data_IF_899791380104
#
_entry.id   IF_899791380104
#
_cell.length_a   1.000
_cell.length_b   1.000
_cell.length_c   1.000
_cell.angle_alpha   90.00
_cell.angle_beta   90.00
_cell.angle_gamma   90.00
#
_symmetry.space_group_name_H-M   'P 1'
#
loop_
_entity.id
_entity.type
_entity.pdbx_description
1 polymer ?
#
# COMPACT_ATOMS: atom_id res chain seq x y z
N UNK A 1 33.35 -9.82 -21.66
CA UNK A 1 31.82 -10.71 -20.99
C UNK A 1 31.52 -10.35 -19.97
N UNK A 2 30.62 -9.46 -19.66
CA UNK A 2 29.93 -8.97 -18.35
C UNK A 2 29.06 -10.58 -18.45
N UNK A 3 29.35 -11.52 -17.57
CA UNK A 3 28.12 -12.49 -17.06
C UNK A 3 27.55 -12.05 -15.94
N UNK A 4 26.84 -11.72 -16.36
CA UNK A 4 25.13 -11.11 -15.35
C UNK A 4 25.22 -12.51 -14.40
N UNK A 5 25.20 -12.68 -13.44
CA UNK A 5 24.83 -13.44 -12.74
C UNK A 5 23.52 -14.25 -12.48
N UNK A 6 22.98 -14.99 -12.44
CA UNK A 6 21.50 -15.50 -12.52
C UNK A 6 20.84 -14.69 -11.80
N UNK A 7 20.07 -14.24 -12.03
CA UNK A 7 18.97 -13.18 -11.31
C UNK A 7 18.34 -14.38 -9.99
N UNK A 8 18.18 -14.09 -8.95
CA UNK A 8 17.57 -15.25 -7.99
C UNK A 8 16.06 -15.51 -8.21
N UNK A 9 15.35 -16.37 -8.34
CA UNK A 9 14.00 -16.08 -8.35
C UNK A 9 13.43 -15.39 -7.18
N UNK A 10 13.72 -15.32 -6.04
CA UNK A 10 13.46 -14.28 -5.22
C UNK A 10 13.84 -12.97 -5.44
N UNK A 11 14.39 -12.20 -6.23
CA UNK A 11 14.98 -11.12 -6.79
C UNK A 11 13.99 -10.07 -6.55
N UNK A 12 13.44 -9.20 -5.88
CA UNK A 12 12.12 -8.52 -6.51
C UNK A 12 13.12 -6.51 -7.15
N UNK A 13 12.62 -6.40 -7.72
CA UNK A 13 12.63 -5.24 -8.42
C UNK A 13 11.71 -3.82 -8.16
N UNK A 14 11.89 -2.81 -8.01
CA UNK A 14 11.29 -1.53 -7.76
C UNK A 14 10.83 -0.63 -8.71
N UNK A 15 10.23 -0.45 -8.82
CA UNK A 15 10.67 1.07 -10.23
C UNK A 15 9.10 2.25 -9.63
N UNK A 16 9.65 3.07 -10.26
CA UNK A 16 7.84 4.15 -10.60
C UNK A 16 6.88 3.41 -11.16
N UNK A 17 5.85 3.59 -11.07
CA UNK A 17 4.66 3.29 -12.53
C UNK A 17 4.24 4.33 -13.49
N UNK A 18 4.25 3.69 -14.51
CA UNK A 18 3.92 4.69 -15.82
C UNK A 18 2.29 4.46 -16.04
N UNK A 19 1.95 5.68 -16.89
CA UNK A 19 0.56 4.85 -17.98
C UNK A 19 0.15 3.43 -18.00
N UNK A 20 1.19 3.02 -18.78
CA UNK A 20 1.18 1.88 -18.97
C UNK A 20 0.37 0.62 -17.98
N UNK A 21 1.09 0.79 -16.76
CA UNK A 21 0.53 0.22 -15.35
C UNK A 21 -0.66 -0.04 -14.80
N UNK A 22 -1.23 1.43 -15.38
CA UNK A 22 -2.45 1.65 -14.42
C UNK A 22 -3.71 0.34 -14.90
N UNK A 23 -3.55 -0.23 -15.48
CA UNK A 23 -4.81 -1.29 -15.60
C UNK A 23 -4.26 -2.24 -14.60
N UNK A 24 -3.06 -3.18 -14.78
CA UNK A 24 -2.62 -3.97 -13.91
C UNK A 24 -2.35 -3.48 -12.51
N UNK A 25 -2.31 -2.43 -12.43
CA UNK A 25 -2.60 -2.08 -10.54
C UNK A 25 -3.61 -2.08 -10.29
N UNK A 26 -4.67 -1.29 -10.72
CA UNK A 26 -5.97 -1.45 -10.63
C UNK A 26 -6.62 -2.79 -10.11
N UNK A 27 -6.12 -3.57 -10.97
CA UNK A 27 -6.44 -5.48 -10.88
C UNK A 27 -5.79 -5.76 -9.51
N UNK A 28 -4.43 -5.37 -9.53
CA UNK A 28 -3.63 -5.65 -8.16
C UNK A 28 -4.09 -4.84 -7.04
N UNK A 29 -4.55 -4.17 -7.13
CA UNK A 29 -5.34 -3.56 -5.89
C UNK A 29 -6.42 -3.84 -5.25
N UNK A 30 -7.49 -3.83 -6.22
CA UNK A 30 -9.10 -4.58 -6.17
C UNK A 30 -8.87 -5.89 -5.81
N UNK A 31 -7.94 -6.92 -6.34
CA UNK A 31 -7.61 -8.05 -5.74
C UNK A 31 -7.53 -8.13 -4.36
N UNK A 32 -6.77 -7.10 -3.83
CA UNK A 32 -5.77 -7.07 -2.64
C UNK A 32 -7.05 -6.47 -1.36
N UNK A 33 -8.02 -6.03 -2.09
CA UNK A 33 -8.80 -4.93 -0.99
C UNK A 33 -10.21 -5.52 -0.84
N UNK A 34 -10.52 -5.54 -2.40
CA UNK A 34 -11.76 -5.85 -2.75
C UNK A 34 -12.38 -7.14 -2.86
N UNK A 35 -13.49 -7.74 -2.90
CA UNK A 35 -13.92 -8.82 -3.50
C UNK A 35 -13.85 -9.86 -2.98
N UNK A 36 -14.01 -10.93 -3.66
CA UNK A 36 -13.93 -13.09 -3.19
C UNK A 36 -12.30 -13.00 -3.96
N UNK A 37 -11.72 -12.74 -4.58
CA UNK A 37 -10.25 -12.77 -5.03
C UNK A 37 -9.28 -12.65 -3.26
N UNK A 38 -9.92 -11.15 -2.88
CA UNK A 38 -9.30 -11.08 -1.41
C UNK A 38 -9.31 -11.16 -0.50
N UNK A 39 -10.17 -12.44 -0.14
CA UNK A 39 -10.21 -13.66 0.89
C UNK A 39 -9.38 -14.67 1.07
N UNK A 40 -8.60 -14.90 -0.37
CA UNK A 40 -7.56 -16.12 -0.23
C UNK A 40 -6.38 -15.00 0.54
N UNK A 41 -6.42 -13.83 0.85
CA UNK A 41 -5.10 -12.94 1.24
C UNK A 41 -5.61 -13.88 2.95
N UNK A 42 -4.46 -12.99 3.64
CA UNK A 42 -4.70 -13.20 5.01
C UNK A 42 -5.52 -12.29 5.89
N UNK A 43 -5.66 -10.89 5.22
CA UNK A 43 -6.26 -9.73 5.91
C UNK A 43 -7.50 -9.08 4.42
N UNK A 44 -8.54 -8.59 4.70
CA UNK A 44 -9.28 -8.05 3.46
C UNK A 44 -10.52 -6.91 3.85
N UNK A 45 -10.50 -6.58 2.94
CA UNK A 45 -11.99 -5.09 3.52
C UNK A 45 -13.02 -5.52 2.98
N UNK A 46 -13.06 -6.87 2.31
CA UNK A 46 -14.10 -7.00 1.58
C UNK A 46 -15.17 -7.14 2.78
N UNK A 47 -15.66 -7.44 3.74
CA UNK A 47 -16.80 -7.38 4.48
C UNK A 47 -16.75 -6.11 5.48
N UNK A 48 -16.13 -4.86 5.23
CA UNK A 48 -16.82 -3.88 5.76
C UNK A 48 -16.88 -2.89 4.44
N UNK A 49 -16.22 -2.86 3.40
CA UNK A 49 -16.41 -2.44 2.29
C UNK A 49 -16.95 -3.12 0.92
N UNK A 50 -17.97 -3.25 0.35
CA UNK A 50 -18.16 -3.19 -0.88
C UNK A 50 -17.87 -2.79 -2.41
N UNK A 51 -17.77 -2.91 -3.57
CA UNK A 51 -17.83 -2.11 -4.82
C UNK A 51 -16.33 -2.00 -4.82
N UNK A 52 -15.75 -0.63 -5.40
CA UNK A 52 -14.27 -0.97 -5.82
C UNK A 52 -13.53 0.15 -4.67
N UNK A 53 -11.68 -0.56 -4.41
CA UNK A 53 -11.13 0.83 -3.81
C UNK A 53 -10.32 1.34 -4.58
N UNK A 54 -10.49 1.29 -5.36
CA UNK A 54 -9.48 2.60 -6.90
C UNK A 54 -10.57 2.55 -8.16
N UNK A 55 -9.91 3.50 -8.88
CA UNK A 55 -10.28 3.09 -10.29
C UNK A 55 -9.36 3.83 -11.16
N UNK A 56 -8.90 3.52 -12.27
CA UNK A 56 -7.30 4.19 -13.26
C UNK A 56 -7.31 5.20 -12.96
N UNK A 57 -8.60 6.42 -12.78
CA UNK A 57 -8.47 7.86 -12.63
C UNK A 57 -7.82 7.68 -11.15
N UNK A 58 -8.01 7.39 -10.33
CA UNK A 58 -7.50 6.87 -8.66
C UNK A 58 -6.10 6.64 -9.25
N UNK A 59 -5.49 5.79 -9.89
CA UNK A 59 -4.45 5.22 -9.92
C UNK A 59 -3.65 6.53 -10.45
N UNK A 60 -3.80 6.79 -11.62
CA UNK A 60 -3.06 8.22 -12.10
C UNK A 60 -2.89 9.44 -11.60
N UNK A 61 -3.61 10.08 -11.09
CA UNK A 61 -3.75 10.60 -9.56
C UNK A 61 -2.20 10.47 -8.79
N UNK A 62 -2.52 9.15 -7.92
CA UNK A 62 -1.09 9.12 -7.84
C UNK A 62 0.00 9.12 -8.54
N UNK A 63 0.13 8.78 -9.94
CA UNK A 63 1.33 8.62 -10.21
C UNK A 63 1.22 10.79 -10.79
N UNK A 64 0.41 11.33 -10.60
CA UNK A 64 0.97 12.64 -11.51
C UNK A 64 0.77 13.50 -10.43
N UNK A 65 0.39 13.35 -9.56
CA UNK A 65 1.04 14.08 -8.26
C UNK A 65 1.91 14.31 -7.27
N UNK A 66 2.63 16.06 -8.01
CA UNK A 66 3.80 16.46 -7.39
C UNK A 66 4.62 15.86 -5.75
N UNK A 67 5.25 15.24 -5.98
CA UNK A 67 5.71 14.61 -4.49
C UNK A 67 5.28 13.32 -4.14
N UNK A 68 4.73 12.70 -5.11
CA UNK A 68 3.84 11.04 -4.41
C UNK A 68 4.47 10.49 -5.65
N UNK A 69 4.93 9.04 -5.06
CA UNK A 69 5.69 7.89 -6.01
C UNK A 69 4.59 7.08 -5.93
N UNK A 70 4.10 6.06 -7.01
CA UNK A 70 3.22 4.79 -7.13
C UNK A 70 4.88 3.63 -7.77
N UNK A 71 5.22 2.87 -6.30
CA UNK A 71 5.79 2.16 -6.87
C UNK A 71 5.34 0.71 -7.13
N UNK A 72 5.87 -0.16 -8.19
CA UNK A 72 5.54 -1.39 -8.37
C UNK A 72 6.70 -2.17 -7.92
N UNK A 73 5.94 -2.96 -7.69
CA UNK A 73 7.01 -4.57 -7.20
C UNK A 73 7.05 -5.36 -7.81
N UNK A 74 8.29 -6.05 -8.34
CA UNK A 74 8.16 -7.33 -9.81
C UNK A 74 9.05 -7.94 -9.41
N UNK A 75 8.55 -9.31 -10.02
CA UNK A 75 9.38 -10.71 -9.60
C UNK A 75 9.04 -11.34 -10.77
N UNK A 76 10.28 -11.59 -11.82
CA UNK A 76 10.47 -11.72 -12.41
C UNK A 76 9.85 -11.34 -13.88
N UNK A 77 9.58 -10.08 -13.81
CA UNK A 77 9.02 -8.99 -14.78
C UNK A 77 7.67 -8.47 -14.60
N UNK A 78 6.42 -9.94 -13.72
CA UNK A 78 5.83 -9.57 -13.12
C UNK A 78 5.07 -8.58 -12.11
N UNK A 79 4.01 -7.63 -12.09
CA UNK A 79 3.85 -6.70 -10.93
C UNK A 79 2.93 -7.97 -9.65
N UNK A 80 3.44 -7.94 -8.33
CA UNK A 80 3.13 -8.86 -7.66
C UNK A 80 2.65 -7.96 -6.21
N UNK A 81 3.09 -6.40 -6.32
CA UNK A 81 2.33 -5.61 -4.61
C UNK A 81 3.22 -3.99 -5.58
N UNK A 82 2.23 -2.91 -4.80
CA UNK A 82 2.53 -1.84 -5.38
C UNK A 82 2.86 -0.81 -3.31
N UNK A 83 2.95 0.21 -3.65
CA UNK A 83 3.04 1.23 -2.75
C UNK A 83 2.68 2.74 -2.97
N UNK A 84 1.93 3.23 -2.56
CA UNK A 84 2.08 4.84 -2.68
C UNK A 84 3.12 4.96 -1.86
N UNK A 85 4.14 5.84 -1.77
CA UNK A 85 4.57 6.77 -1.24
C UNK A 85 4.55 8.57 -1.38
N UNK A 86 4.53 9.49 -0.47
CA UNK A 86 4.07 10.83 -1.02
C UNK A 86 5.14 11.66 0.64
N UNK A 87 5.88 12.26 -0.35
CA UNK A 87 6.47 13.41 0.83
C UNK A 87 5.77 14.72 1.32
N UNK A 88 5.39 14.64 2.43
CA UNK A 88 4.81 15.34 3.39
C UNK A 88 5.17 16.43 4.61
N UNK A 89 6.34 17.49 3.77
CA UNK A 89 7.46 18.16 4.76
C UNK A 89 7.98 17.22 5.73
N UNK A 90 8.43 17.42 6.91
CA UNK A 90 9.25 15.95 7.85
C UNK A 90 8.86 14.60 7.52
N UNK A 91 7.85 14.53 6.80
CA UNK A 91 7.56 13.03 7.07
C UNK A 91 6.48 12.48 5.61
N UNK A 92 7.19 11.08 5.56
CA UNK A 92 6.67 10.91 4.66
C UNK A 92 5.34 10.08 4.60
N UNK A 93 4.43 9.83 3.78
CA UNK A 93 2.74 9.38 3.52
C UNK A 93 2.78 7.80 2.82
N UNK A 94 2.86 6.70 3.41
CA UNK A 94 2.90 5.00 2.96
C UNK A 94 0.90 4.81 2.72
N UNK A 95 0.71 4.79 1.67
CA UNK A 95 -0.45 4.08 1.56
C UNK A 95 -0.74 2.87 0.09
N UNK A 96 -1.83 3.07 -0.33
CA UNK A 96 -2.11 2.30 -1.40
C UNK A 96 -1.42 0.71 -1.69
N UNK A 97 -1.13 0.35 -0.51
CA UNK A 97 -0.51 -0.80 -0.43
C UNK A 97 -0.98 -1.56 -1.16
N UNK A 98 -0.28 -2.51 -1.47
CA UNK A 98 -1.58 -3.70 -2.18
C UNK A 98 -0.09 -5.44 -2.08
N UNK A 99 -0.40 -6.64 -1.98
CA UNK A 99 0.12 -7.65 -2.58
C UNK A 99 -0.57 -8.62 -2.58
N UNK A 100 -0.15 -8.98 -3.83
CA UNK A 100 -0.81 -10.33 -4.42
C UNK A 100 -1.60 -11.15 -3.67
N UNK A 101 -3.27 -11.45 -3.82
CA UNK A 101 -3.45 -12.38 -2.64
C UNK A 101 -2.68 -13.63 -3.01
N UNK A 102 -2.47 -14.74 -2.25
CA UNK A 102 -1.90 -16.04 -2.31
C UNK A 102 -0.13 -15.63 -2.45
N UNK A 103 0.40 -14.76 -2.67
CA UNK A 103 1.66 -14.49 -2.00
C UNK A 103 1.97 -13.64 -1.38
N UNK A 104 0.77 -13.26 0.08
CA UNK A 104 1.04 -12.87 1.37
C UNK A 104 1.33 -14.22 2.45
N UNK A 105 1.90 -13.44 3.13
CA UNK A 105 2.97 -14.69 4.33
C UNK A 105 4.34 -14.75 4.18
N UNK A 106 4.99 -14.71 2.98
CA UNK A 106 6.22 -14.88 2.54
C UNK A 106 6.71 -13.55 3.00
N UNK A 107 6.58 -12.75 3.56
CA UNK A 107 7.48 -12.15 4.09
C UNK A 107 7.61 -10.59 3.26
N UNK A 108 6.90 -10.63 1.88
CA UNK A 108 6.88 -9.88 0.73
C UNK A 108 6.43 -8.29 1.35
N UNK A 109 5.82 -8.27 2.03
CA UNK A 109 4.62 -7.08 2.79
C UNK A 109 6.19 -6.14 3.39
N UNK A 110 6.75 -7.16 4.02
CA UNK A 110 8.11 -6.30 5.05
C UNK A 110 8.62 -6.09 4.29
N UNK A 111 9.30 -6.65 3.69
CA UNK A 111 10.06 -5.98 2.64
C UNK A 111 9.97 -5.11 1.28
N UNK A 112 8.61 -4.79 1.05
CA UNK A 112 8.00 -3.47 0.56
C UNK A 112 8.63 -2.38 1.16
N UNK A 113 7.87 -2.51 2.61
CA UNK A 113 7.64 -1.81 3.62
C UNK A 113 8.92 -0.96 3.82
N UNK A 114 10.07 -2.18 3.86
CA UNK A 114 11.22 -1.64 4.34
C UNK A 114 11.90 -0.91 3.49
N UNK A 115 11.70 -1.13 2.38
CA UNK A 115 12.09 -0.31 0.95
C UNK A 115 11.39 0.68 0.67
N UNK A 116 10.54 0.95 1.14
CA UNK A 116 9.63 2.58 1.20
C UNK A 116 9.89 3.15 2.25
N UNK A 117 10.29 2.73 3.26
CA UNK A 117 11.22 3.61 4.31
C UNK A 117 12.29 3.57 3.85
N UNK A 118 12.95 3.00 3.37
CA UNK A 118 15.01 3.43 3.09
C UNK A 118 14.31 4.19 2.11
N UNK A 119 13.54 4.53 0.96
CA UNK A 119 13.84 5.12 -0.22
C UNK A 119 13.46 6.45 0.33
N UNK A 120 12.13 6.71 1.51
CA UNK A 120 11.75 8.16 2.18
C UNK A 120 12.90 8.57 2.80
N UNK A 121 13.74 8.01 3.28
CA UNK A 121 14.93 8.64 4.04
C UNK A 121 15.78 9.52 3.53
N UNK A 122 16.14 7.89 2.11
CA UNK A 122 17.62 8.68 1.27
C UNK A 122 16.88 9.37 0.46
N UNK A 123 15.97 9.89 0.09
CA UNK A 123 15.63 10.86 -1.57
C UNK A 123 14.52 12.23 -0.54
N UNK A 124 14.16 11.78 0.53
CA UNK A 124 13.58 12.85 1.03
C UNK A 124 14.16 13.03 2.77
N UNK A 125 14.72 12.54 3.19
CA UNK A 125 15.35 13.01 4.80
C UNK A 125 14.23 13.40 5.53
N UNK A 126 13.27 12.18 5.69
CA UNK A 126 12.39 12.48 6.52
C UNK A 126 12.42 12.08 7.38
N UNK A 127 11.73 12.10 8.59
CA UNK A 127 11.92 11.68 10.10
C UNK A 127 10.70 10.65 10.53
N UNK A 128 9.60 10.83 9.93
CA UNK A 128 8.73 9.62 10.46
C UNK A 128 7.72 9.23 9.05
N UNK A 129 7.32 8.00 9.59
CA UNK A 129 6.63 7.19 7.95
C UNK A 129 4.78 7.23 8.83
N UNK A 130 4.18 7.86 8.25
CA UNK A 130 2.66 8.42 8.46
C UNK A 130 2.17 6.91 7.53
N UNK A 131 0.80 6.67 8.00
CA UNK A 131 -0.08 5.67 7.32
C UNK A 131 -1.63 6.18 7.88
N UNK A 132 -2.38 5.77 6.81
CA UNK A 132 -4.06 5.32 7.72
C UNK A 132 -4.46 4.14 7.32
N UNK A 133 -5.26 3.96 8.37
CA UNK A 133 -6.00 2.73 8.63
C UNK A 133 -6.95 2.51 9.12
N UNK A 134 -8.44 1.66 7.93
CA UNK A 134 -9.21 1.47 8.85
C UNK A 134 -9.51 0.79 10.46
N UNK A 135 -10.18 1.57 11.45
CA UNK A 135 -9.61 1.93 12.58
C UNK A 135 -10.10 0.26 13.34
N UNK A 136 -11.06 -0.43 13.00
CA UNK A 136 -11.51 -1.54 12.85
C UNK A 136 -10.96 -2.57 12.31
N UNK A 137 -9.89 -2.47 11.74
CA UNK A 137 -9.26 -3.64 10.76
C UNK A 137 -7.41 -4.40 11.63
N UNK A 138 -8.09 -4.27 13.59
CA UNK A 138 -7.31 -5.04 14.57
C UNK A 138 -6.45 -6.33 13.66
N UNK A 139 -6.60 -6.70 13.12
CA UNK A 139 -5.42 -7.70 12.97
C UNK A 139 -4.49 -6.78 11.93
N UNK A 140 -5.00 -6.30 10.71
CA UNK A 140 -3.62 -5.11 9.97
C UNK A 140 -3.06 -4.22 11.10
N UNK A 141 -3.96 -3.65 11.72
CA UNK A 141 -3.08 -2.54 13.01
C UNK A 141 -2.05 -3.54 13.39
N UNK A 142 -2.24 -4.48 14.38
CA UNK A 142 -1.49 -5.41 15.04
C UNK A 142 -0.29 -5.54 14.41
N UNK A 143 -0.61 -5.80 13.15
CA UNK A 143 0.55 -6.18 11.98
C UNK A 143 1.61 -5.07 11.73
N UNK A 144 0.86 -3.83 11.52
CA UNK A 144 1.81 -2.41 11.34
C UNK A 144 2.56 -2.23 12.57
N UNK A 145 2.30 -2.60 13.80
CA UNK A 145 2.52 -2.29 14.73
C UNK A 145 3.86 -3.19 15.62
N UNK A 146 3.41 -4.23 14.96
CA UNK A 146 5.10 -5.10 14.96
C UNK A 146 6.13 -4.91 13.92
N UNK A 147 5.59 -3.87 13.24
CA UNK A 147 6.53 -3.33 12.39
C UNK A 147 7.55 -2.21 12.83
N UNK A 148 7.14 -1.51 14.00
CA UNK A 148 7.03 -0.13 14.55
C UNK A 148 6.47 0.73 14.49
N UNK A 149 4.95 0.74 13.78
CA UNK A 149 3.92 1.66 13.79
C UNK A 149 3.58 1.60 15.16
N UNK A 150 2.75 2.89 15.73
CA UNK A 150 2.07 2.82 17.03
C UNK A 150 1.20 3.90 16.31
N UNK A 151 -0.21 3.42 17.30
CA UNK A 151 -1.29 4.37 17.09
C UNK A 151 -1.45 5.18 17.55
N UNK A 152 -1.80 6.45 17.28
CA UNK A 152 -1.58 7.79 17.56
C UNK A 152 -2.87 8.22 18.15
N UNK A 153 -3.92 7.64 17.76
CA UNK A 153 -5.57 7.96 17.99
C UNK A 153 -6.13 9.17 17.71
N UNK A 154 -5.27 9.24 16.81
CA UNK A 154 -6.15 10.47 15.89
C UNK A 154 -7.16 9.75 14.63
N UNK A 155 -8.01 10.01 14.62
CA UNK A 155 -9.17 9.42 13.60
C UNK A 155 -9.97 10.84 12.79
N UNK A 156 -9.88 10.32 11.29
CA UNK A 156 -10.48 11.01 10.23
C UNK A 156 -11.48 10.61 9.76
N UNK A 157 -12.52 10.77 9.65
CA UNK A 157 -13.72 10.31 9.28
C UNK A 157 -13.68 9.66 7.63
N UNK A 158 -14.21 8.16 7.72
CA UNK A 158 -14.69 7.71 6.17
C UNK A 158 -15.27 8.45 5.28
N UNK A 159 -14.78 8.49 4.06
CA UNK A 159 -15.73 9.06 3.29
C UNK A 159 -16.96 8.57 2.88
N UNK A 160 -18.43 9.06 3.73
CA UNK A 160 -19.54 8.22 3.55
C UNK A 160 -20.07 9.01 2.18
N UNK A 161 -20.74 8.44 1.62
CA UNK A 161 -21.61 9.19 0.36
C UNK A 161 -20.53 8.84 -1.14
N UNK A 162 -19.19 8.38 -0.63
CA UNK A 162 -17.88 8.63 -1.94
C UNK A 162 -18.05 7.15 -2.40
N UNK A 163 -18.51 6.82 -3.30
CA UNK A 163 -18.44 5.14 -3.42
C UNK A 163 -17.11 4.96 -4.37
N UNK A 164 -16.16 6.12 -4.94
CA UNK A 164 -15.02 5.73 -5.25
C UNK A 164 -13.92 5.03 -3.92
N UNK A 165 -14.24 5.28 -3.04
CA UNK A 165 -13.24 4.26 -1.98
C UNK A 165 -14.39 3.24 -1.35
N UNK A 166 -15.49 2.90 -2.12
CA UNK A 166 -16.18 1.74 -1.79
C UNK A 166 -17.50 1.91 -0.83
N UNK A 167 -18.55 1.13 -0.85
CA UNK A 167 -19.45 1.11 -0.19
C UNK A 167 -19.79 0.37 1.13
N UNK A 168 -19.85 1.29 2.28
CA UNK A 168 -19.74 0.81 3.29
C UNK A 168 -20.57 0.14 3.99
N UNK A 169 -20.22 -0.66 4.62
CA UNK A 169 -21.57 -2.14 5.58
C UNK A 169 -21.46 -1.87 6.68
N UNK A 170 -20.69 -0.83 7.34
CA UNK A 170 -20.88 -0.14 8.89
C UNK A 170 -21.12 0.80 8.93
N UNK A 171 -21.66 1.66 9.92
CA UNK A 171 -21.53 3.04 10.41
C UNK A 171 -20.38 3.60 11.16
N UNK A 172 -19.38 3.16 11.82
CA UNK A 172 -18.48 3.36 12.67
C UNK A 172 -17.06 3.84 11.77
N UNK A 173 -16.91 3.17 10.86
CA UNK A 173 -15.64 3.37 10.09
C UNK A 173 -15.05 4.66 10.29
N UNK A 174 -13.68 4.59 10.62
CA UNK A 174 -12.78 5.61 10.49
C UNK A 174 -11.49 5.62 10.18
N UNK A 175 -10.98 6.22 9.46
CA UNK A 175 -9.30 6.09 9.79
C UNK A 175 -8.42 6.62 10.91
N UNK A 176 -7.53 6.20 11.47
CA UNK A 176 -6.38 6.23 12.35
C UNK A 176 -5.34 6.07 11.76
N UNK A 177 -4.87 7.37 12.02
CA UNK A 177 -3.25 7.75 11.90
C UNK A 177 -2.19 6.65 12.48
N UNK A 178 -1.46 6.04 12.12
CA UNK A 178 -0.23 5.41 12.41
C UNK A 178 0.86 6.11 12.08
N UNK A 179 1.95 5.80 13.12
CA UNK A 179 3.32 6.55 12.69
C UNK A 179 4.24 6.38 13.29
N UNK A 180 5.45 5.92 12.52
CA UNK A 180 7.19 5.10 12.65
C UNK A 180 7.84 5.70 12.75
N UNK A 181 8.74 6.15 13.67
CA UNK A 181 10.10 6.77 13.54
C UNK A 181 11.02 6.29 12.73
N UNK A 182 11.66 7.10 12.06
CA UNK A 182 12.78 6.45 10.93
C UNK A 182 14.41 7.11 11.20
N UNK A 183 14.14 7.80 12.25
CA UNK A 183 15.73 8.74 12.55
C UNK A 183 15.87 7.66 13.70
#
# INVERSE_FOLDING_TARGET
>A
MDTAAPRSADELTYRDATEADVPALVELIESAYRGDSSRAGWTTEADILQGQRTDPDGVREVIATPGSRLLVVERDGEPIACCQLEHRGEAAYFGMFAVRPGLQGGGLGRRVMAEAERLAVAEWGVREMHMTVISVRDELIAWYERRGYRRTGRMTPFPYGDERFGVPQRADLQFELLVKDLA
#
